data_IF_214037816013
#
_entry.id   IF_214037816013
#
_cell.length_a   1.000
_cell.length_b   1.000
_cell.length_c   1.000
_cell.angle_alpha   90.00
_cell.angle_beta   90.00
_cell.angle_gamma   90.00
#
_symmetry.space_group_name_H-M   'P 1'
#
loop_
_entity.id
_entity.type
_entity.pdbx_description
1 polymer ?
#
# COMPACT_ATOMS: atom_id res chain seq x y z
N UNK A 1 6.52 5.00 25.06
CA UNK A 1 6.26 6.74 24.22
C UNK A 1 7.03 7.17 22.84
N UNK A 2 7.03 5.99 21.64
CA UNK A 2 8.10 6.41 20.64
C UNK A 2 7.06 5.75 19.34
N UNK A 3 6.04 5.73 19.23
CA UNK A 3 5.44 5.17 18.31
C UNK A 3 4.71 6.54 17.95
N UNK A 4 3.95 7.44 17.94
CA UNK A 4 3.53 8.64 17.73
C UNK A 4 4.50 9.35 16.83
N UNK A 5 5.93 9.18 16.66
CA UNK A 5 6.77 9.96 15.55
C UNK A 5 6.25 9.27 14.23
N UNK A 6 5.71 8.11 14.08
CA UNK A 6 6.34 7.82 12.62
C UNK A 6 4.66 8.42 11.87
N UNK A 7 3.53 8.27 12.74
CA UNK A 7 2.43 8.97 11.51
C UNK A 7 2.51 10.19 11.34
N UNK A 8 4.23 11.08 12.30
CA UNK A 8 3.84 12.49 12.09
C UNK A 8 4.98 12.95 11.02
N UNK A 9 5.75 11.98 10.58
CA UNK A 9 6.32 11.82 9.73
C UNK A 9 6.58 11.79 7.69
N UNK A 10 5.08 11.13 7.70
CA UNK A 10 4.49 10.66 6.92
C UNK A 10 3.51 11.64 6.02
N UNK A 11 2.88 12.61 7.19
CA UNK A 11 2.09 13.18 6.97
C UNK A 11 2.48 15.13 6.70
N UNK A 12 3.69 15.03 6.89
CA UNK A 12 5.03 16.07 6.67
C UNK A 12 5.36 16.64 5.15
N UNK A 13 5.59 15.76 4.99
CA UNK A 13 5.86 16.13 2.95
C UNK A 13 4.72 16.56 2.20
N UNK A 14 3.57 16.35 2.33
CA UNK A 14 2.39 16.60 1.64
C UNK A 14 2.07 18.03 1.57
N UNK A 15 2.29 19.09 2.16
CA UNK A 15 1.89 20.46 2.75
C UNK A 15 2.01 21.49 1.69
N UNK A 16 3.30 21.39 0.53
CA UNK A 16 3.52 22.16 -0.33
C UNK A 16 2.64 22.51 -1.74
N UNK A 17 1.45 22.05 -2.06
CA UNK A 17 0.99 22.53 -3.37
C UNK A 17 -0.39 23.13 -3.25
N UNK A 18 -1.19 23.53 -2.30
CA UNK A 18 -2.85 23.79 -2.25
C UNK A 18 -2.71 25.19 -1.67
N UNK A 19 -2.10 26.20 -2.63
CA UNK A 19 -2.67 27.85 -2.72
C UNK A 19 -3.03 28.36 -4.20
N UNK A 20 -4.26 28.30 -3.90
CA UNK A 20 -4.85 29.32 -4.93
C UNK A 20 -5.80 29.21 -5.29
N UNK A 21 -7.24 29.54 -4.88
CA UNK A 21 -7.83 30.07 -5.24
C UNK A 21 -9.43 30.57 -4.39
N UNK A 22 -9.47 32.37 -4.12
CA UNK A 22 -10.36 32.56 -2.91
C UNK A 22 -11.71 32.70 -3.36
N UNK A 23 -12.70 32.67 -2.74
CA UNK A 23 -14.13 33.64 -2.75
C UNK A 23 -14.92 33.48 -4.00
N UNK A 24 -15.99 32.80 -3.52
CA UNK A 24 -17.18 33.34 -3.50
C UNK A 24 -18.36 32.79 -2.53
N UNK A 25 -19.33 33.37 -1.78
CA UNK A 25 -20.12 33.51 -1.19
C UNK A 25 -21.52 32.76 -1.33
N UNK A 26 -21.75 32.18 -0.14
CA UNK A 26 -23.46 31.51 -0.34
C UNK A 26 -24.41 30.68 -1.25
N UNK A 27 -24.24 29.98 -1.28
CA UNK A 27 -25.47 29.62 -1.37
C UNK A 27 -25.87 28.21 -0.03
N UNK A 28 -27.67 28.50 0.36
CA UNK A 28 -28.24 28.22 0.80
C UNK A 28 -28.28 26.50 1.60
N UNK A 29 -27.68 25.95 1.89
CA UNK A 29 -28.11 25.02 2.87
C UNK A 29 -28.95 24.22 2.17
N UNK A 30 -28.24 23.35 1.66
CA UNK A 30 -28.28 21.71 0.87
C UNK A 30 -27.05 21.09 1.35
N UNK A 31 -26.22 20.83 2.19
CA UNK A 31 -25.05 20.14 2.19
C UNK A 31 -25.03 19.07 1.16
N UNK A 32 -24.45 19.27 0.05
CA UNK A 32 -23.95 18.79 -0.77
C UNK A 32 -23.31 16.96 -0.28
N UNK A 33 -23.62 16.68 -0.62
CA UNK A 33 -23.92 15.11 -0.32
C UNK A 33 -22.26 14.43 -0.37
N UNK A 34 -21.51 13.89 0.54
CA UNK A 34 -20.39 13.49 0.25
C UNK A 34 -20.61 11.88 0.10
N UNK A 35 -21.94 11.17 -0.07
CA UNK A 35 -22.24 9.62 -0.83
C UNK A 35 -21.68 9.33 -2.05
N UNK A 36 -20.91 8.33 -2.31
CA UNK A 36 -20.35 7.50 -3.82
C UNK A 36 -19.03 7.34 -3.39
N UNK A 37 -17.86 7.00 -3.68
CA UNK A 37 -16.91 7.05 -4.13
C UNK A 37 -15.88 7.45 -4.33
N UNK A 38 -14.49 7.77 -3.14
CA UNK A 38 -13.22 8.52 -3.38
C UNK A 38 -11.92 7.92 -3.16
N UNK A 39 -10.97 8.80 -3.91
CA UNK A 39 -9.93 8.15 -3.97
C UNK A 39 -8.93 8.88 -3.52
N UNK A 40 -7.75 9.03 -3.25
CA UNK A 40 -7.18 9.83 -2.40
C UNK A 40 -5.76 9.19 -3.54
N UNK A 41 -5.10 10.03 -4.02
CA UNK A 41 -4.48 10.42 -4.99
C UNK A 41 -2.76 9.96 -4.39
N UNK A 42 -2.49 10.59 -3.29
CA UNK A 42 -1.36 11.14 -2.54
C UNK A 42 -1.66 10.22 -1.40
N UNK A 43 -2.27 9.68 -0.49
CA UNK A 43 -2.27 9.35 0.80
C UNK A 43 -1.91 7.97 0.76
N UNK A 44 -2.36 7.06 -0.47
CA UNK A 44 -1.65 5.92 -0.51
C UNK A 44 0.20 5.67 -0.91
N UNK A 45 0.34 7.30 -1.71
CA UNK A 45 1.62 7.20 -1.90
C UNK A 45 2.50 6.76 -0.62
N UNK A 46 2.16 8.35 0.10
CA UNK A 46 2.81 8.09 1.62
C UNK A 46 2.65 6.56 2.34
N UNK A 47 1.44 6.17 2.43
CA UNK A 47 1.40 4.49 2.62
C UNK A 47 2.66 3.86 2.38
N UNK A 48 2.66 3.64 1.26
CA UNK A 48 3.75 3.07 0.29
C UNK A 48 5.11 2.45 0.50
N UNK A 49 5.24 4.38 0.28
CA UNK A 49 6.76 4.81 0.83
C UNK A 49 6.65 4.09 2.06
N UNK A 50 6.37 4.68 3.02
CA UNK A 50 6.38 4.11 4.63
C UNK A 50 6.62 2.53 4.50
N UNK A 51 5.50 1.88 3.88
CA UNK A 51 5.75 0.64 3.80
C UNK A 51 6.84 0.06 3.34
N UNK A 52 7.62 0.09 2.14
CA UNK A 52 8.78 -0.18 1.78
C UNK A 52 9.96 -0.05 2.44
N UNK A 53 9.88 1.52 2.89
CA UNK A 53 10.69 1.50 4.27
C UNK A 53 10.71 0.74 5.49
N UNK A 54 9.98 0.17 5.58
CA UNK A 54 9.54 -0.38 6.84
C UNK A 54 10.01 -2.18 6.36
N UNK A 55 9.67 -2.63 5.18
CA UNK A 55 10.02 -3.95 4.58
C UNK A 55 12.09 -3.85 4.55
N UNK A 56 12.47 -2.67 4.40
CA UNK A 56 14.32 -2.58 4.44
C UNK A 56 14.48 -2.90 2.89
N UNK A 57 13.65 -1.62 1.88
CA UNK A 57 13.83 -1.91 0.56
C UNK A 57 15.19 -2.79 0.19
N UNK A 58 16.43 -3.14 1.03
CA UNK A 58 17.91 -3.53 0.87
C UNK A 58 17.71 -5.40 1.13
N UNK A 59 16.28 -5.82 1.55
CA UNK A 59 16.45 -6.86 2.75
C UNK A 59 15.63 -8.55 1.57
N UNK A 60 14.88 -8.13 0.55
CA UNK A 60 14.18 -8.91 -0.01
C UNK A 60 14.63 -9.19 -1.12
N UNK A 61 15.69 -8.96 -2.12
CA UNK A 61 16.74 -9.60 -2.82
C UNK A 61 17.91 -9.28 -2.57
N UNK A 62 18.64 -10.17 -2.14
CA UNK A 62 20.28 -9.92 -1.71
C UNK A 62 21.15 -10.22 -2.53
N UNK A 63 20.65 -11.21 -3.86
CA UNK A 63 22.28 -11.31 -4.61
C UNK A 63 21.23 -10.59 -6.45
N UNK A 64 20.49 -10.21 -6.12
CA UNK A 64 19.95 -9.57 -7.66
C UNK A 64 19.41 -8.26 -7.26
N UNK A 65 19.67 -7.67 -8.66
CA UNK A 65 19.21 -5.95 -8.29
C UNK A 65 17.54 -5.66 -8.46
N UNK A 66 16.93 -6.32 -8.27
CA UNK A 66 15.41 -5.95 -8.12
C UNK A 66 15.46 -5.42 -7.17
N UNK A 67 13.93 -4.40 -6.86
CA UNK A 67 13.67 -3.83 -6.21
C UNK A 67 12.22 -4.33 -6.05
N UNK A 68 11.41 -3.95 -4.54
CA UNK A 68 10.21 -4.26 -4.53
C UNK A 68 8.90 -3.43 -5.10
N UNK A 69 9.65 -2.39 -5.09
CA UNK A 69 8.83 -1.08 -6.67
C UNK A 69 8.51 -1.54 -7.94
N UNK A 70 9.27 -2.61 -8.40
CA UNK A 70 8.99 -3.60 -9.63
C UNK A 70 7.89 -4.31 -9.33
N UNK A 71 7.47 -5.12 -8.06
CA UNK A 71 6.48 -5.97 -7.94
C UNK A 71 5.69 -5.16 -7.34
N UNK A 72 5.50 -4.10 -6.43
CA UNK A 72 4.35 -3.14 -5.62
C UNK A 72 4.09 -1.61 -6.71
N UNK A 73 3.32 -2.22 -7.37
CA UNK A 73 3.81 -1.23 -8.73
C UNK A 73 2.21 -0.17 -8.52
N UNK A 74 1.79 -0.44 -7.56
CA UNK A 74 0.70 0.94 -7.16
C UNK A 74 -0.04 0.56 -6.24
N UNK A 75 -0.24 1.35 -5.28
CA UNK A 75 -1.62 1.61 -3.92
C UNK A 75 -2.41 2.99 -3.84
N UNK A 76 -3.28 2.12 -3.41
CA UNK A 76 -4.53 2.65 -3.96
C UNK A 76 -5.25 3.27 -1.72
N UNK A 77 -6.10 4.27 -1.87
CA UNK A 77 -6.76 4.63 -0.68
C UNK A 77 -8.47 5.02 -1.44
N UNK A 78 -9.11 4.20 -0.85
CA UNK A 78 -10.86 4.36 -1.35
C UNK A 78 -11.28 4.67 -0.03
N UNK A 79 -12.34 5.14 0.07
CA UNK A 79 -13.12 6.10 0.78
C UNK A 79 -14.55 5.64 -0.24
N UNK A 80 -15.32 4.83 0.69
CA UNK A 80 -17.03 4.77 0.03
C UNK A 80 -17.72 5.04 1.06
N UNK A 81 -18.47 6.01 0.73
CA UNK A 81 -19.25 6.59 1.60
C UNK A 81 -21.10 6.37 1.05
N UNK A 82 -21.72 5.33 1.97
CA UNK A 82 -23.09 4.69 1.84
C UNK A 82 -24.11 5.54 3.04
N UNK A 83 -25.35 6.71 2.66
CA UNK A 83 -25.92 7.18 3.73
C UNK A 83 -24.94 7.48 5.06
N UNK A 84 -25.26 6.80 6.00
CA UNK A 84 -24.82 7.69 7.25
C UNK A 84 -23.57 6.29 7.64
N UNK A 85 -22.76 5.40 6.72
CA UNK A 85 -21.79 4.90 6.81
C UNK A 85 -20.08 5.05 5.88
N UNK A 86 -19.28 4.56 6.15
CA UNK A 86 -18.11 5.13 5.63
C UNK A 86 -17.10 4.14 5.66
N UNK A 87 -16.62 3.52 4.85
CA UNK A 87 -15.54 2.66 4.58
C UNK A 87 -13.69 3.10 3.62
N UNK A 88 -13.03 3.18 4.30
CA UNK A 88 -11.85 3.33 4.15
C UNK A 88 -11.30 2.07 3.81
N UNK A 89 -10.65 1.64 2.46
CA UNK A 89 -9.66 0.27 1.71
C UNK A 89 -8.92 0.82 1.08
N UNK A 90 -7.66 0.07 1.58
CA UNK A 90 -6.64 0.01 0.91
C UNK A 90 -6.39 -0.96 0.01
N UNK A 91 -5.93 -0.47 -1.36
CA UNK A 91 -5.63 -1.67 -2.80
C UNK A 91 -4.37 -1.46 -2.64
N UNK A 92 -3.50 -2.77 -2.82
CA UNK A 92 -2.18 -2.50 -3.47
C UNK A 92 -2.03 -3.44 -4.58
N UNK A 93 -1.42 -3.14 -5.95
CA UNK A 93 -1.29 -4.17 -6.99
C UNK A 93 0.10 -4.47 -7.12
N UNK A 94 0.03 -5.53 -7.05
CA UNK A 94 0.97 -6.76 -7.21
C UNK A 94 1.32 -7.47 -8.61
N UNK A 95 2.52 -6.66 -8.90
CA UNK A 95 3.11 -7.76 -10.76
C UNK A 95 3.39 -8.96 -10.45
N UNK A 96 2.55 -9.96 -10.48
CA UNK A 96 3.11 -10.94 -10.09
C UNK A 96 4.33 -12.20 -11.44
N UNK A 97 4.33 -11.30 -12.03
CA UNK A 97 5.51 -12.00 -13.10
C UNK A 97 6.32 -11.18 -13.01
N UNK A 98 6.46 -10.03 -12.60
CA UNK A 98 7.77 -9.40 -12.32
C UNK A 98 8.46 -9.80 -10.84
N UNK A 99 7.44 -9.98 -9.95
CA UNK A 99 7.83 -10.95 -8.42
C UNK A 99 8.26 -12.45 -9.19
N UNK A 100 7.98 -13.28 -10.33
CA UNK A 100 8.26 -14.35 -10.40
C UNK A 100 9.52 -14.06 -10.94
N UNK A 101 9.90 -13.08 -11.78
CA UNK A 101 10.76 -13.30 -12.13
C UNK A 101 11.53 -12.69 -11.24
N UNK A 102 11.53 -12.05 -10.96
CA UNK A 102 12.44 -11.48 -9.43
C UNK A 102 13.58 -12.62 -8.90
N UNK A 103 12.63 -13.54 -8.79
CA UNK A 103 12.68 -15.02 -7.51
C UNK A 103 13.65 -15.64 -8.16
N UNK A 104 13.14 -16.03 -9.60
CA UNK A 104 13.67 -16.65 -10.78
C UNK A 104 15.59 -15.78 -10.50
N UNK A 105 16.01 -15.19 -10.98
CA UNK A 105 16.63 -13.82 -10.82
C UNK A 105 17.77 -14.12 -9.56
N UNK A 106 17.17 -13.92 -8.31
CA UNK A 106 17.82 -14.19 -7.09
C UNK A 106 17.91 -15.48 -6.62
N UNK A 107 17.43 -16.57 -7.18
CA UNK A 107 17.87 -18.04 -6.51
C UNK A 107 19.07 -18.18 -7.70
N UNK A 108 19.14 -17.60 -9.15
CA UNK A 108 20.29 -18.01 -9.90
C UNK A 108 21.48 -17.39 -9.74
N UNK A 109 21.05 -15.78 -9.20
CA UNK A 109 22.29 -15.27 -8.73
C UNK A 109 23.24 -15.31 -7.24
N UNK A 110 22.73 -15.85 -6.77
CA UNK A 110 22.71 -17.01 -5.20
C UNK A 110 23.48 -18.03 -5.48
N UNK A 111 23.39 -18.55 -6.53
CA UNK A 111 24.04 -20.05 -6.40
C UNK A 111 25.03 -19.32 -7.44
N UNK A 112 25.27 -18.79 -8.09
CA UNK A 112 26.49 -17.91 -8.60
C UNK A 112 27.48 -17.60 -7.95
N UNK A 113 26.90 -17.00 -6.40
CA UNK A 113 27.55 -16.09 -5.46
C UNK A 113 28.38 -17.22 -4.81
N UNK A 114 27.13 -18.18 -4.69
CA UNK A 114 28.29 -19.20 -3.70
C UNK A 114 29.38 -20.07 -4.13
N UNK A 115 28.85 -20.27 -5.77
CA UNK A 115 30.29 -21.09 -6.37
C UNK A 115 31.06 -19.88 -6.19
N UNK A 116 31.41 -18.65 -6.56
CA UNK A 116 32.09 -18.10 -6.67
C UNK A 116 32.81 -17.92 -5.13
N UNK A 117 32.18 -17.71 -4.32
CA UNK A 117 33.04 -18.00 -3.03
C UNK A 117 33.56 -19.28 -2.78
N UNK A 118 33.60 -20.03 -3.49
CA UNK A 118 34.33 -21.54 -3.17
C UNK A 118 35.37 -21.89 -4.90
N UNK A 119 35.59 -20.37 -5.21
CA UNK A 119 36.54 -20.01 -6.20
C UNK A 119 36.33 -21.12 -7.65
N UNK A 120 34.95 -20.94 -7.72
CA UNK A 120 34.46 -21.62 -9.15
C UNK A 120 33.67 -20.37 -9.88
N UNK A 121 34.09 -20.23 -11.46
CA UNK A 121 32.97 -19.49 -12.30
C UNK A 121 32.22 -20.06 -13.16
N UNK A 122 30.51 -19.88 -12.62
CA UNK A 122 29.66 -20.53 -13.34
C UNK A 122 29.78 -20.72 -14.70
N UNK A 123 30.35 -19.17 -15.16
CA UNK A 123 30.31 -19.00 -17.02
C UNK A 123 31.39 -20.06 -17.53
N UNK A 124 32.44 -20.08 -17.01
CA UNK A 124 33.14 -20.95 -17.43
C UNK A 124 33.02 -22.48 -17.41
N UNK A 125 31.86 -22.90 -16.47
CA UNK A 125 31.57 -24.78 -16.34
C UNK A 125 30.86 -24.92 -17.79
N UNK A 126 31.25 -26.31 -17.73
CA UNK A 126 30.89 -27.46 -18.81
C UNK A 126 29.13 -27.37 -19.33
N UNK A 127 28.48 -27.20 -20.20
CA UNK A 127 26.82 -27.33 -20.04
C UNK A 127 26.59 -28.43 -19.25
N UNK A 128 27.22 -29.72 -18.96
CA UNK A 128 26.38 -30.80 -18.45
C UNK A 128 26.44 -30.48 -16.41
N UNK A 129 27.73 -29.83 -16.36
CA UNK A 129 27.51 -29.12 -14.88
C UNK A 129 26.48 -27.97 -14.81
N UNK A 130 26.47 -27.24 -15.36
CA UNK A 130 25.38 -26.19 -15.79
C UNK A 130 23.86 -26.61 -15.53
N UNK A 131 23.86 -27.84 -16.60
CA UNK A 131 22.17 -28.42 -16.95
C UNK A 131 21.67 -28.74 -15.34
N UNK A 132 23.28 -29.35 -14.54
CA UNK A 132 23.01 -29.85 -12.98
C UNK A 132 22.89 -29.17 -12.03
N UNK A 133 23.15 -27.87 -12.02
CA UNK A 133 23.10 -26.90 -11.03
C UNK A 133 21.57 -26.42 -11.48
N UNK A 134 21.56 -25.71 -12.65
CA UNK A 134 20.12 -25.30 -13.07
C UNK A 134 18.76 -26.24 -12.88
N UNK A 135 19.23 -27.32 -12.67
CA UNK A 135 18.25 -28.77 -12.54
C UNK A 135 18.12 -28.95 -10.89
N UNK A 136 18.90 -27.95 -10.41
CA UNK A 136 19.40 -27.83 -8.56
C UNK A 136 18.38 -26.67 -8.17
N UNK A 137 18.02 -25.72 -8.95
CA UNK A 137 16.92 -24.63 -8.85
C UNK A 137 15.45 -25.29 -8.40
N UNK A 138 14.77 -24.41 -7.98
CA UNK A 138 13.16 -24.34 -7.79
C UNK A 138 12.41 -24.24 -8.91
N UNK A 139 12.00 -25.25 -9.66
CA UNK A 139 11.20 -25.13 -11.34
C UNK A 139 9.98 -23.99 -11.18
N UNK A 140 9.97 -23.60 -12.24
CA UNK A 140 8.91 -22.65 -12.43
C UNK A 140 7.81 -23.00 -11.46
N UNK A 141 7.28 -23.78 -12.10
CA UNK A 141 6.15 -24.07 -10.71
C UNK A 141 6.10 -24.03 -9.68
N UNK A 142 7.22 -24.38 -8.76
CA UNK A 142 7.63 -24.30 -7.46
C UNK A 142 7.59 -22.51 -7.12
N UNK A 143 8.48 -21.96 -8.24
CA UNK A 143 8.50 -20.32 -8.17
C UNK A 143 7.14 -19.85 -7.81
N UNK A 144 6.30 -20.16 -9.28
CA UNK A 144 4.51 -19.73 -9.06
C UNK A 144 4.33 -19.43 -7.96
N UNK A 145 4.19 -21.15 -7.39
CA UNK A 145 3.58 -21.00 -6.24
C UNK A 145 4.14 -20.56 -5.05
N UNK A 146 5.16 -19.80 -4.89
CA UNK A 146 5.58 -19.07 -3.98
C UNK A 146 5.59 -18.21 -4.58
N UNK A 147 5.33 -17.59 -5.22
CA UNK A 147 4.67 -16.19 -5.57
C UNK A 147 3.42 -16.13 -4.78
N UNK A 148 2.15 -16.87 -5.30
CA UNK A 148 1.21 -17.33 -4.77
C UNK A 148 0.67 -17.31 -3.95
N UNK A 149 1.39 -17.92 -2.59
CA UNK A 149 1.55 -18.05 -1.61
C UNK A 149 2.14 -16.70 -1.05
N UNK A 150 3.32 -16.50 -0.91
CA UNK A 150 3.25 -14.88 -0.64
C UNK A 150 2.46 -13.85 -0.83
N UNK A 151 1.76 -13.84 -1.55
CA UNK A 151 1.20 -12.81 -1.70
C UNK A 151 -0.64 -12.78 -1.08
N UNK A 152 -0.71 -14.34 -0.93
CA UNK A 152 -1.96 -14.29 -0.28
C UNK A 152 -1.33 -14.48 1.14
N UNK A 153 -0.18 -14.86 1.73
CA UNK A 153 0.28 -14.76 2.98
C UNK A 153 -0.06 -12.66 3.31
N UNK A 154 0.77 -12.04 2.23
CA UNK A 154 0.84 -10.72 2.69
C UNK A 154 -0.53 -10.38 2.67
N UNK A 155 -1.75 -11.04 1.79
CA UNK A 155 -3.30 -10.38 2.17
C UNK A 155 -3.57 -10.75 3.57
N UNK A 156 -3.37 -11.93 4.03
CA UNK A 156 -3.66 -12.64 5.07
C UNK A 156 -2.95 -11.74 6.55
N UNK A 157 -2.12 -11.45 5.99
CA UNK A 157 -1.40 -10.74 7.42
C UNK A 157 -1.96 -9.04 7.42
N UNK A 158 -2.44 -8.90 6.69
CA UNK A 158 -3.78 -7.53 6.11
C UNK A 158 -4.41 -7.25 6.68
N UNK A 159 -5.31 -8.79 7.35
CA UNK A 159 -6.42 -9.19 7.48
C UNK A 159 -7.49 -8.68 6.24
N UNK A 160 -6.99 -8.96 4.68
CA UNK A 160 -7.52 -8.86 3.66
C UNK A 160 -7.53 -9.80 3.05
N UNK A 161 -7.90 -9.25 1.57
CA UNK A 161 -7.77 -10.47 0.13
C UNK A 161 -7.26 -9.90 -0.63
N UNK A 162 -7.12 -11.05 -1.70
CA UNK A 162 -5.70 -11.01 -2.53
C UNK A 162 -7.22 -11.68 -4.06
N UNK A 163 -7.46 -10.74 -4.88
CA UNK A 163 -7.66 -11.13 -6.32
C UNK A 163 -7.01 -11.41 -7.52
N UNK A 164 -6.48 -13.09 -7.81
CA UNK A 164 -5.68 -13.22 -8.55
C UNK A 164 -5.13 -12.79 -9.84
N UNK A 165 -6.74 -12.68 -10.37
CA UNK A 165 -7.06 -12.21 -12.04
C UNK A 165 -6.58 -10.74 -12.16
N UNK A 166 -6.41 -9.66 -11.20
CA UNK A 166 -6.49 -8.73 -11.01
C UNK A 166 -5.19 -8.44 -10.50
N UNK A 167 -4.40 -9.11 -9.76
CA UNK A 167 -3.42 -8.48 -8.98
C UNK A 167 -3.63 -7.73 -7.86
N UNK A 168 -4.76 -7.56 -7.37
CA UNK A 168 -5.07 -6.59 -5.95
C UNK A 168 -4.92 -7.30 -5.10
N UNK A 169 -4.31 -6.70 -3.87
CA UNK A 169 -4.55 -7.31 -2.45
C UNK A 169 -5.14 -5.95 -1.50
N UNK A 170 -6.22 -6.30 -1.87
CA UNK A 170 -7.60 -5.36 -0.49
C UNK A 170 -7.66 -5.33 0.77
N UNK A 171 -7.66 -4.68 1.77
CA UNK A 171 -7.57 -4.56 3.11
C UNK A 171 -8.39 -3.22 3.31
N UNK A 172 -9.34 -3.37 4.30
CA UNK A 172 -9.91 -2.35 4.69
C UNK A 172 -9.37 -1.89 6.07
N UNK A 173 -9.14 -0.68 5.70
CA UNK A 173 -8.43 0.31 7.01
C UNK A 173 -9.21 0.25 8.07
N UNK A 174 -10.17 1.15 8.02
CA UNK A 174 -11.38 1.52 9.09
C UNK A 174 -12.69 1.76 8.67
N UNK A 175 -13.74 1.48 9.64
CA UNK A 175 -15.58 1.57 8.80
C UNK A 175 -15.66 2.96 10.18
N UNK A 176 -16.73 3.54 9.76
CA UNK A 176 -16.97 4.62 10.51
C UNK A 176 -18.85 4.93 9.98
N UNK A 177 -19.09 5.34 11.28
CA UNK A 177 -20.29 6.19 11.53
C UNK A 177 -19.94 7.76 10.84
N UNK A 178 -21.24 8.42 10.03
CA UNK A 178 -20.75 9.46 9.26
C UNK A 178 -22.06 10.54 10.33
N UNK A 179 -21.14 11.89 10.98
CA UNK A 179 -22.33 12.28 11.28
C UNK A 179 -22.29 13.46 10.33
N UNK A 180 -23.25 13.82 9.79
CA UNK A 180 -23.46 14.90 8.48
C UNK A 180 -23.55 16.15 9.32
N UNK A 181 -24.39 16.33 10.29
CA UNK A 181 -24.46 17.81 11.21
C UNK A 181 -23.03 18.05 11.70
N UNK A 182 -22.31 17.47 12.44
CA UNK A 182 -20.94 17.49 12.73
C UNK A 182 -19.51 17.90 12.02
N UNK A 183 -19.94 17.23 10.50
CA UNK A 183 -19.51 16.42 9.92
C UNK A 183 -17.64 16.13 10.20
N UNK A 184 -18.42 14.82 10.65
CA UNK A 184 -17.45 14.29 11.57
C UNK A 184 -17.50 12.56 10.90
N UNK A 185 -16.58 11.76 10.94
CA UNK A 185 -16.18 9.91 11.13
C UNK A 185 -16.24 9.33 12.41
N UNK A 186 -16.89 9.17 12.51
CA UNK A 186 -16.79 8.35 14.22
C UNK A 186 -16.18 6.82 13.72
N UNK A 187 -14.69 6.16 14.04
CA UNK A 187 -14.52 5.30 14.05
C UNK A 187 -15.19 4.12 14.47
N UNK A 188 -15.80 3.42 13.96
CA UNK A 188 -16.68 1.99 14.81
C UNK A 188 -15.89 0.71 14.38
N UNK A 189 -15.02 0.27 13.38
CA UNK A 189 -14.13 -0.52 13.59
C UNK A 189 -12.63 -0.40 12.66
N UNK A 190 -11.46 -0.63 13.18
CA UNK A 190 -9.83 -0.15 13.06
C UNK A 190 -9.81 -1.64 12.70
N UNK A 191 -8.74 -1.99 11.28
CA UNK A 191 -7.98 -3.11 11.48
C UNK A 191 -6.75 -2.84 11.69
N UNK A 192 -6.45 -3.63 12.70
CA UNK A 192 -5.23 -3.67 13.37
C UNK A 192 -4.30 -4.06 12.76
N UNK A 193 -4.00 -5.00 11.57
CA UNK A 193 -2.39 -4.58 10.92
C UNK A 193 -2.66 -3.75 9.94
N UNK A 194 -3.01 -2.80 9.20
CA UNK A 194 -3.51 -1.84 8.52
C UNK A 194 -3.25 -0.43 9.37
N UNK A 195 -4.83 -0.29 10.61
CA UNK A 195 -5.11 1.21 10.50
C UNK A 195 -4.31 1.36 12.21
N UNK A 196 -3.43 -0.01 12.77
CA UNK A 196 -3.28 0.62 14.23
C UNK A 196 -2.69 1.24 14.34
N UNK A 197 -2.29 2.61 15.02
CA UNK A 197 -2.21 3.73 15.80
C UNK A 197 -1.93 4.82 14.35
N UNK A 198 -2.84 4.68 13.47
CA UNK A 198 -3.04 5.80 12.34
C UNK A 198 -4.47 6.27 13.06
N UNK A 199 -5.39 5.28 13.00
CA UNK A 199 -7.15 5.96 13.37
C UNK A 199 -7.26 5.05 14.40
N UNK A 200 -7.86 6.03 15.73
CA UNK A 200 -8.62 5.19 16.98
C UNK A 200 -9.78 4.93 17.11
N UNK A 201 -10.36 3.77 17.50
CA UNK A 201 -11.58 3.34 17.46
C UNK A 201 -12.48 3.79 18.34
N UNK A 202 -13.53 4.72 17.68
CA UNK A 202 -14.11 5.63 18.45
C UNK A 202 -13.64 7.08 19.07
N UNK A 203 -13.04 7.34 18.66
CA UNK A 203 -12.51 8.62 18.28
C UNK A 203 -13.24 9.04 17.41
N UNK A 204 -13.60 10.42 16.94
CA UNK A 204 -14.14 11.48 15.99
C UNK A 204 -13.22 12.29 15.13
N UNK A 205 -13.14 12.06 13.68
CA UNK A 205 -12.33 12.78 12.79
C UNK A 205 -13.16 13.88 12.47
N UNK A 206 -12.54 15.00 12.08
CA UNK A 206 -13.19 16.27 10.62
C UNK A 206 -12.92 15.50 9.51
N UNK A 207 -14.40 16.17 8.66
CA UNK A 207 -14.18 16.11 7.68
C UNK A 207 -14.30 17.19 6.89
N UNK A 208 -13.95 18.14 5.60
CA UNK A 208 -14.87 19.21 5.20
C UNK A 208 -14.74 18.72 3.61
N UNK A 209 -15.55 19.34 3.32
CA UNK A 209 -16.31 18.48 1.83
C UNK A 209 -16.00 20.39 0.93
N UNK A 210 -15.23 20.66 0.09
CA UNK A 210 -15.44 22.14 -0.75
C UNK A 210 -15.32 21.78 -2.64
N UNK A 211 -15.92 21.83 -3.12
CA UNK A 211 -15.53 21.82 -4.85
C UNK A 211 -15.50 20.74 -5.30
N UNK A 212 -16.16 19.45 -4.78
CA UNK A 212 -15.59 18.20 -4.93
C UNK A 212 -14.35 17.69 -4.32
N UNK A 213 -13.99 18.20 -3.47
CA UNK A 213 -12.71 17.50 -3.15
C UNK A 213 -13.10 17.16 -1.05
N UNK A 214 -13.01 15.97 -1.03
CA UNK A 214 -13.42 15.31 0.23
C UNK A 214 -12.02 15.49 1.49
N UNK A 215 -11.79 15.91 2.13
CA UNK A 215 -10.83 15.83 2.72
C UNK A 215 -11.19 15.75 4.36
N UNK A 216 -10.19 14.41 4.73
CA UNK A 216 -10.42 13.83 6.03
C UNK A 216 -9.09 14.75 7.40
N UNK A 217 -9.81 15.10 7.92
CA UNK A 217 -8.79 16.32 8.62
C UNK A 217 -8.02 15.40 10.01
N UNK A 218 -6.63 16.03 9.31
CA UNK A 218 -5.99 15.52 10.55
C UNK A 218 -5.43 15.80 12.37
N UNK A 219 -4.74 15.87 12.56
CA UNK A 219 -4.13 16.69 13.75
C UNK A 219 -3.45 18.49 13.46
N UNK A 220 -2.78 18.04 11.98
CA UNK A 220 -2.29 19.58 11.59
C UNK A 220 -2.79 19.34 9.49
N UNK A 221 -2.82 20.67 9.53
CA UNK A 221 -3.19 20.41 7.53
C UNK A 221 -1.81 19.88 7.32
N UNK A 222 -0.79 19.39 7.75
CA UNK A 222 0.01 18.29 7.42
C UNK A 222 -0.14 16.48 6.84
N UNK A 223 -1.43 16.29 8.01
CA UNK A 223 -2.10 15.21 8.21
C UNK A 223 -3.57 15.17 7.57
N UNK A 224 -3.90 16.03 6.95
CA UNK A 224 -5.04 15.69 5.97
C UNK A 224 -4.72 14.80 4.78
N UNK A 225 -5.63 14.05 4.47
CA UNK A 225 -6.09 12.90 3.89
C UNK A 225 -6.92 13.61 2.68
N UNK A 226 -6.60 13.74 0.96
CA UNK A 226 -7.13 14.67 0.71
C UNK A 226 -7.77 13.17 -0.82
N UNK A 227 -9.19 13.43 -0.73
CA UNK A 227 -9.84 12.51 -1.64
C UNK A 227 -10.86 12.80 -3.04
N UNK A 228 -10.65 12.71 -4.20
CA UNK A 228 -11.10 13.26 -5.45
C UNK A 228 -12.53 12.34 -5.58
N UNK A 229 -13.33 12.84 -6.04
CA UNK A 229 -14.67 12.14 -6.55
C UNK A 229 -14.15 10.94 -7.77
N UNK A 230 -14.48 9.73 -7.52
CA UNK A 230 -14.08 8.92 -9.03
C UNK A 230 -15.47 9.50 -10.02
#
# INVERSE_FOLDING_TARGET
>A
MKKNTLFRLILASLSALVLVVGLSACSLFQGESIDGSWTSPTGAEAMYQEALAAAGSEAVFTYSDHSLEEILTKTELDLTVEDDKATLTMSMHVDSDAFFTALKDEQTAAVKSELEKMGYNYEEMDAATKAQLDASLLSDDDLQKMVDDTVDQMASSLDGSYDAKTGVVTADVFEADVNRSNKTFEITKVNAAVGEGLIVKGENYQYSYKDGVLTFEGETDADDIVFEKE
#
